data_IF_829851530410
#
_entry.id   IF_829851530410
#
_cell.length_a   1.000
_cell.length_b   1.000
_cell.length_c   1.000
_cell.angle_alpha   90.00
_cell.angle_beta   90.00
_cell.angle_gamma   90.00
#
_symmetry.space_group_name_H-M   'P 1'
#
loop_
_entity.id
_entity.type
_entity.pdbx_description
1 polymer ?
#
# COMPACT_ATOMS: atom_id res chain seq x y z
N UNK A 1 7.06 -6.94 21.16
CA UNK A 1 6.85 -8.42 21.12
C UNK A 1 5.86 -8.70 20.12
N UNK A 2 6.05 -9.92 19.35
CA UNK A 2 5.09 -10.20 18.30
C UNK A 2 4.68 -11.91 19.27
N UNK A 3 3.43 -12.03 19.06
CA UNK A 3 3.06 -13.28 19.10
C UNK A 3 2.00 -13.24 18.18
N UNK A 4 2.51 -14.32 16.77
CA UNK A 4 1.57 -14.31 15.94
C UNK A 4 2.19 -15.46 14.74
N UNK A 5 1.83 -16.54 15.30
CA UNK A 5 2.41 -17.84 14.50
C UNK A 5 3.94 -17.77 13.76
N UNK A 6 5.09 -17.32 14.74
CA UNK A 6 6.13 -16.76 14.33
C UNK A 6 6.64 -18.28 14.88
N UNK A 7 7.36 -18.97 13.71
CA UNK A 7 8.63 -19.92 14.46
C UNK A 7 9.95 -19.45 14.27
N UNK A 8 10.51 -19.98 15.34
CA UNK A 8 12.26 -19.94 15.98
C UNK A 8 13.00 -20.63 15.07
N UNK A 9 13.24 -19.66 13.76
CA UNK A 9 14.55 -20.27 12.54
C UNK A 9 15.80 -19.79 12.91
N UNK A 10 16.81 -20.66 12.65
CA UNK A 10 17.84 -20.07 13.30
C UNK A 10 18.64 -19.10 12.69
N UNK A 11 18.26 -18.45 11.53
CA UNK A 11 17.99 -17.06 10.83
C UNK A 11 17.61 -16.36 11.85
N UNK A 12 16.46 -16.03 12.27
CA UNK A 12 15.54 -15.31 13.22
C UNK A 12 16.15 -15.14 14.22
N UNK A 13 16.79 -16.02 14.72
CA UNK A 13 17.45 -16.08 16.17
C UNK A 13 18.30 -15.33 16.29
N UNK A 14 19.41 -15.29 15.17
CA UNK A 14 20.47 -13.89 14.80
C UNK A 14 19.97 -12.76 15.14
N UNK A 15 18.83 -12.35 15.08
CA UNK A 15 18.10 -11.13 14.89
C UNK A 15 17.15 -10.83 16.28
N UNK A 16 16.35 -11.95 16.93
CA UNK A 16 15.99 -11.54 17.76
C UNK A 16 15.96 -12.38 18.73
N UNK A 17 15.50 -12.61 19.86
CA UNK A 17 14.82 -13.56 20.60
C UNK A 17 13.81 -13.90 20.82
N UNK A 18 13.25 -15.32 21.27
CA UNK A 18 12.31 -15.99 21.16
C UNK A 18 12.48 -16.54 22.58
N UNK A 19 11.06 -16.82 22.93
CA UNK A 19 10.34 -17.84 24.20
C UNK A 19 10.11 -19.11 24.03
N UNK A 20 9.94 -19.48 24.68
CA UNK A 20 9.58 -21.22 24.90
C UNK A 20 8.42 -21.42 23.91
N UNK A 21 8.40 -22.43 23.03
CA UNK A 21 7.02 -22.48 21.96
C UNK A 21 6.19 -22.91 22.91
N UNK A 22 5.24 -22.23 22.13
CA UNK A 22 3.77 -22.23 22.98
C UNK A 22 2.15 -23.07 22.27
N UNK A 23 2.91 -23.66 20.69
CA UNK A 23 2.47 -24.20 19.83
C UNK A 23 3.10 -25.14 19.01
N UNK A 24 2.44 -26.26 18.39
CA UNK A 24 3.66 -26.66 17.43
C UNK A 24 2.43 -26.81 16.47
N UNK A 25 2.93 -26.52 15.55
CA UNK A 25 1.98 -26.30 13.95
C UNK A 25 2.39 -27.73 13.22
N UNK A 26 1.01 -28.26 12.59
CA UNK A 26 1.49 -29.22 12.03
C UNK A 26 1.02 -28.46 10.31
N UNK A 27 1.99 -28.79 9.55
CA UNK A 27 1.44 -28.11 8.11
C UNK A 27 0.63 -29.53 7.37
N UNK A 28 -0.59 -28.61 6.91
CA UNK A 28 -1.61 -29.13 6.15
C UNK A 28 -2.08 -28.18 4.78
N UNK A 29 -2.65 -28.75 4.08
CA UNK A 29 -3.07 -28.27 2.39
C UNK A 29 -4.79 -28.04 2.89
N UNK A 30 -4.82 -26.90 2.14
CA UNK A 30 -6.11 -26.18 2.07
C UNK A 30 -6.36 -26.29 0.89
N UNK A 31 -7.88 -26.89 0.07
CA UNK A 31 -7.91 -26.87 -1.37
C UNK A 31 -9.45 -27.16 -1.48
N UNK A 32 -9.81 -26.52 -2.71
CA UNK A 32 -11.30 -26.74 -2.93
C UNK A 32 -12.30 -27.49 -2.57
N UNK A 33 -13.26 -27.93 -1.92
CA UNK A 33 -14.04 -28.77 -1.06
C UNK A 33 -14.67 -29.48 -2.19
N UNK A 34 -15.26 -28.83 -3.03
CA UNK A 34 -15.46 -29.09 -4.68
C UNK A 34 -14.62 -29.48 -6.28
N UNK A 35 -12.79 -29.32 -5.81
CA UNK A 35 -12.27 -29.98 -6.55
C UNK A 35 -11.46 -31.25 -6.37
N UNK A 36 -11.28 -31.51 -7.49
CA UNK A 36 -10.31 -32.69 -7.37
C UNK A 36 -9.59 -33.38 -6.73
N UNK A 37 -9.39 -32.61 -5.97
CA UNK A 37 -8.11 -33.04 -4.49
C UNK A 37 -8.87 -32.85 -3.40
N UNK A 38 -10.07 -32.66 -3.38
CA UNK A 38 -10.78 -32.87 -2.43
C UNK A 38 -10.90 -34.54 -1.22
N UNK A 39 -10.50 -34.99 -1.77
CA UNK A 39 -10.63 -36.56 -1.23
C UNK A 39 -8.88 -36.63 -1.31
N UNK A 40 -8.06 -36.17 -1.10
CA UNK A 40 -6.88 -36.26 -1.20
C UNK A 40 -6.56 -37.08 0.12
N UNK A 41 -5.46 -38.09 0.20
CA UNK A 41 -5.44 -38.31 1.87
C UNK A 41 -4.18 -38.44 2.07
N UNK A 42 -2.78 -38.67 1.04
CA UNK A 42 -1.57 -38.41 0.94
C UNK A 42 -0.91 -37.55 0.09
N UNK A 43 0.41 -37.26 0.32
CA UNK A 43 1.17 -36.32 -0.42
C UNK A 43 1.07 -36.90 -1.99
N UNK A 44 1.32 -38.05 -2.20
CA UNK A 44 0.92 -38.37 -4.06
C UNK A 44 -0.20 -37.86 -4.17
N UNK A 45 -1.22 -38.37 -3.55
CA UNK A 45 -2.42 -37.72 -4.01
C UNK A 45 -2.48 -36.23 -4.76
N UNK A 46 -1.61 -35.66 -4.83
CA UNK A 46 -1.79 -34.15 -5.25
C UNK A 46 -1.12 -34.39 -6.76
N UNK A 47 -0.71 -35.35 -6.86
CA UNK A 47 0.18 -35.25 -8.51
C UNK A 47 -0.42 -34.43 -9.38
N UNK A 48 0.18 -33.77 -10.23
CA UNK A 48 -0.44 -32.60 -11.15
C UNK A 48 -1.27 -31.87 -10.47
N UNK A 49 -1.37 -31.44 -9.06
CA UNK A 49 -2.12 -30.59 -8.64
C UNK A 49 -0.92 -29.62 -8.66
N UNK A 50 -1.69 -28.10 -8.83
CA UNK A 50 -0.89 -26.42 -9.16
C UNK A 50 -0.72 -25.70 -7.53
N UNK A 51 -0.34 -26.44 -6.70
CA UNK A 51 0.34 -26.13 -5.24
C UNK A 51 1.40 -24.69 -5.11
N UNK A 52 0.84 -23.95 -4.20
CA UNK A 52 1.72 -22.96 -3.53
C UNK A 52 2.03 -22.69 -2.34
N UNK A 53 3.22 -22.17 -1.72
CA UNK A 53 3.05 -21.62 -0.52
C UNK A 53 3.52 -20.45 0.08
N UNK A 54 3.44 -19.91 1.22
CA UNK A 54 3.19 -18.28 1.05
C UNK A 54 5.19 -18.15 1.46
N UNK A 55 5.16 -16.64 0.49
CA UNK A 55 6.81 -16.55 0.46
C UNK A 55 7.24 -16.35 1.58
N UNK A 56 8.59 -16.41 2.06
CA UNK A 56 9.32 -15.99 2.90
C UNK A 56 9.14 -16.85 4.15
N UNK A 57 8.81 -17.88 4.45
CA UNK A 57 8.16 -19.10 4.67
C UNK A 57 8.35 -20.48 4.70
N UNK A 58 8.97 -20.69 5.72
CA UNK A 58 9.78 -22.58 5.42
C UNK A 58 8.83 -23.47 4.88
N UNK A 59 7.39 -23.21 4.98
CA UNK A 59 6.36 -24.16 3.70
C UNK A 59 6.62 -24.57 2.34
N UNK A 60 7.45 -22.37 1.80
CA UNK A 60 8.11 -23.11 0.68
C UNK A 60 8.95 -24.18 0.27
N UNK A 61 9.74 -24.78 1.52
CA UNK A 61 10.70 -25.98 1.27
C UNK A 61 9.97 -27.11 1.49
N UNK A 62 8.44 -26.99 1.70
CA UNK A 62 8.17 -28.03 1.45
C UNK A 62 7.09 -28.47 0.55
N UNK A 63 7.00 -27.68 -0.65
CA UNK A 63 6.91 -28.12 -1.95
C UNK A 63 7.45 -29.23 -2.46
N UNK A 64 8.70 -29.60 -2.64
CA UNK A 64 9.41 -30.77 -2.80
C UNK A 64 8.77 -31.98 -2.51
N UNK A 65 8.44 -32.21 -1.60
CA UNK A 65 7.71 -33.52 -0.83
C UNK A 65 6.41 -33.83 -1.51
N UNK A 66 5.52 -32.68 -2.20
CA UNK A 66 4.80 -33.19 -3.09
C UNK A 66 5.22 -33.74 -4.32
N UNK A 67 5.61 -35.05 -4.78
CA UNK A 67 5.61 -35.61 -5.81
C UNK A 67 4.99 -35.57 -6.92
N UNK A 68 5.28 -35.21 -7.64
CA UNK A 68 4.00 -34.83 -9.18
C UNK A 68 3.29 -34.25 -9.37
N UNK A 69 3.09 -33.22 -8.26
CA UNK A 69 2.63 -31.79 -7.84
C UNK A 69 3.21 -30.53 -9.61
N UNK A 70 2.61 -29.57 -9.53
CA UNK A 70 3.11 -28.48 -10.38
C UNK A 70 3.53 -26.98 -9.25
N UNK A 71 4.16 -26.66 -8.65
CA UNK A 71 5.04 -26.15 -7.97
C UNK A 71 4.52 -24.72 -8.36
N UNK A 72 3.79 -23.82 -7.81
CA UNK A 72 3.34 -22.36 -8.46
C UNK A 72 4.62 -21.45 -7.78
N UNK A 73 4.40 -20.22 -8.08
CA UNK A 73 5.25 -18.96 -7.53
C UNK A 73 4.77 -18.52 -6.38
N UNK A 74 5.76 -18.54 -5.27
CA UNK A 74 5.40 -18.93 -4.15
C UNK A 74 4.17 -17.16 -3.77
N UNK A 75 3.41 -17.11 -3.20
CA UNK A 75 2.63 -15.88 -2.28
C UNK A 75 2.49 -14.91 -1.76
N UNK A 76 2.55 -13.79 -1.49
CA UNK A 76 3.14 -12.90 -0.37
C UNK A 76 2.29 -13.46 0.62
N UNK A 77 0.92 -13.71 0.82
CA UNK A 77 0.53 -13.50 2.21
C UNK A 77 -0.74 -15.22 2.02
N UNK A 78 -1.35 -15.29 3.34
CA UNK A 78 -2.93 -16.23 2.79
C UNK A 78 -3.62 -15.98 2.19
N UNK A 79 -3.74 -14.41 2.15
CA UNK A 79 -5.22 -13.59 1.25
C UNK A 79 -5.36 -14.02 0.00
N UNK A 80 -4.27 -13.57 -0.44
CA UNK A 80 -3.13 -14.11 -2.07
C UNK A 80 -3.97 -15.01 -2.21
N UNK A 81 -3.47 -16.36 -1.62
CA UNK A 81 -3.47 -17.66 -1.97
C UNK A 81 -5.09 -18.64 -1.73
N UNK A 82 -5.81 -17.96 -0.88
CA UNK A 82 -7.00 -18.22 -0.78
C UNK A 82 -8.50 -17.17 -1.93
N UNK A 83 -7.55 -16.54 -2.47
CA UNK A 83 -8.20 -15.53 -3.51
C UNK A 83 -7.71 -16.82 -5.05
N UNK A 84 -6.68 -17.31 -4.93
CA UNK A 84 -5.74 -18.04 -5.86
C UNK A 84 -6.83 -19.00 -6.02
N UNK A 85 -6.81 -19.96 -5.09
CA UNK A 85 -7.56 -21.29 -5.07
C UNK A 85 -9.21 -20.92 -5.13
N UNK A 86 -9.59 -19.76 -4.45
CA UNK A 86 -11.10 -19.21 -4.79
C UNK A 86 -11.42 -19.48 -6.53
N UNK A 87 -10.39 -18.45 -7.09
CA UNK A 87 -10.31 -18.35 -8.26
C UNK A 87 -10.07 -19.95 -9.54
N UNK A 88 -10.01 -20.92 -8.93
CA UNK A 88 -9.31 -21.69 -9.89
C UNK A 88 -7.64 -21.72 -10.10
N UNK A 89 -7.18 -20.61 -10.10
CA UNK A 89 -6.04 -20.35 -10.46
C UNK A 89 -4.69 -21.27 -9.64
N UNK A 90 -5.12 -21.80 -8.56
CA UNK A 90 -4.26 -22.59 -7.68
C UNK A 90 -4.94 -24.15 -7.26
N UNK A 91 -5.09 -25.19 -7.07
CA UNK A 91 -5.67 -26.12 -6.55
C UNK A 91 -5.30 -26.77 -5.42
N UNK A 92 -4.31 -25.98 -4.85
CA UNK A 92 -3.92 -26.09 -3.49
C UNK A 92 -3.02 -25.38 -2.63
N UNK A 93 -3.11 -24.98 -1.52
CA UNK A 93 -1.88 -24.07 -0.65
C UNK A 93 -1.23 -24.83 0.63
N UNK A 94 -0.20 -24.57 0.60
CA UNK A 94 0.25 -24.89 1.91
C UNK A 94 0.11 -24.13 3.18
N UNK A 95 -0.46 -24.16 4.14
CA UNK A 95 -1.25 -23.93 5.59
C UNK A 95 -0.17 -24.74 6.75
N UNK A 96 -0.75 -23.84 7.72
CA UNK A 96 -0.84 -24.15 9.35
C UNK A 96 -2.46 -24.90 9.67
N UNK A 97 -2.50 -25.90 10.22
CA UNK A 97 -3.54 -26.46 10.55
C UNK A 97 -4.63 -25.38 11.33
N UNK A 98 -4.34 -24.06 12.21
CA UNK A 98 -5.06 -23.03 12.93
C UNK A 98 -5.67 -22.31 11.41
N UNK A 99 -4.48 -21.75 10.36
CA UNK A 99 -5.35 -21.49 9.61
C UNK A 99 -6.11 -22.02 8.30
N UNK A 100 -5.55 -23.41 7.89
CA UNK A 100 -6.82 -23.81 7.20
C UNK A 100 -7.79 -24.15 8.19
N UNK A 101 -8.32 -24.48 9.12
CA UNK A 101 -9.80 -24.25 10.06
C UNK A 101 -10.30 -23.18 10.15
N UNK A 102 -9.65 -22.29 9.78
CA UNK A 102 -10.07 -20.80 10.26
C UNK A 102 -10.78 -20.61 8.68
N UNK A 103 -9.90 -21.01 7.37
CA UNK A 103 -10.07 -20.24 6.37
C UNK A 103 -11.23 -21.96 5.58
N UNK A 104 -11.34 -22.61 6.18
CA UNK A 104 -12.35 -23.49 6.29
C UNK A 104 -14.09 -23.37 6.71
N UNK A 105 -13.33 -22.73 8.11
CA UNK A 105 -14.96 -22.04 8.77
C UNK A 105 -15.26 -20.86 8.35
N UNK A 106 -14.35 -19.84 7.79
CA UNK A 106 -15.27 -18.48 7.08
C UNK A 106 -15.61 -19.06 5.65
N UNK A 107 -15.25 -20.13 5.05
CA UNK A 107 -15.73 -20.19 3.49
C UNK A 107 -15.79 -21.42 3.41
N UNK A 108 -17.11 -22.17 3.00
CA UNK A 108 -17.81 -23.06 2.85
C UNK A 108 -16.98 -24.10 1.72
N UNK A 109 -16.30 -23.13 0.65
CA UNK A 109 -15.73 -24.06 -0.49
C UNK A 109 -14.41 -24.56 -0.04
N UNK A 110 -14.00 -23.95 1.14
CA UNK A 110 -12.31 -24.57 1.23
C UNK A 110 -12.43 -25.46 2.12
N UNK A 111 -11.30 -26.82 2.00
CA UNK A 111 -11.30 -27.99 2.96
C UNK A 111 -9.92 -27.99 3.54
N UNK A 112 -9.79 -28.40 4.68
CA UNK A 112 -8.39 -28.92 5.49
C UNK A 112 -8.27 -30.29 5.01
N UNK A 113 -7.06 -30.71 3.88
CA UNK A 113 -6.77 -31.72 4.25
C UNK A 113 -5.17 -32.13 4.73
N UNK A 114 -5.64 -33.24 5.65
CA UNK A 114 -4.17 -33.89 6.13
C UNK A 114 -3.69 -34.82 5.87
N UNK A 115 -2.39 -34.87 5.11
CA UNK A 115 -1.86 -36.17 4.19
C UNK A 115 -1.75 -37.02 5.59
N UNK A 116 -1.50 -37.96 5.15
CA UNK A 116 -1.07 -39.69 6.23
C UNK A 116 -0.75 -40.25 4.88
N UNK A 117 1.34 -40.54 5.45
CA UNK A 117 2.66 -39.59 5.72
C UNK A 117 1.72 -38.54 5.29
N UNK A 118 2.36 -37.53 6.63
CA UNK A 118 2.56 -36.08 6.62
C UNK A 118 3.71 -35.08 6.32
N UNK A 119 3.99 -34.56 5.88
CA UNK A 119 4.89 -33.54 5.99
C UNK A 119 6.28 -33.69 7.02
N UNK A 120 7.31 -33.82 6.18
CA UNK A 120 8.27 -33.96 6.63
C UNK A 120 9.13 -32.73 7.48
N UNK A 121 8.95 -32.97 8.31
CA UNK A 121 9.11 -30.87 9.11
C UNK A 121 10.84 -30.75 10.32
N UNK A 122 11.10 -30.40 9.86
CA UNK A 122 12.04 -29.78 11.35
C UNK A 122 10.89 -29.07 12.61
N UNK A 123 11.61 -29.74 13.69
CA UNK A 123 10.85 -29.13 14.90
C UNK A 123 11.23 -27.60 15.41
N UNK A 124 12.35 -27.06 14.61
CA UNK A 124 12.16 -25.66 15.23
C UNK A 124 11.43 -24.88 13.78
N UNK A 125 11.22 -25.61 12.59
CA UNK A 125 10.26 -25.30 12.07
C UNK A 125 8.47 -25.22 12.43
N UNK A 126 8.28 -26.37 12.45
CA UNK A 126 7.21 -26.73 13.43
C UNK A 126 6.58 -25.47 14.16
N UNK A 127 8.06 -25.07 15.61
CA UNK A 127 7.74 -24.69 16.57
C UNK A 127 6.89 -23.22 16.31
N UNK A 128 6.33 -22.77 17.60
CA UNK A 128 5.53 -21.24 17.17
C UNK A 128 6.20 -20.90 18.38
N UNK A 129 6.58 -19.45 18.91
CA UNK A 129 6.96 -18.75 19.46
C UNK A 129 6.82 -17.51 19.65
N UNK A 130 6.85 -16.82 21.02
CA UNK A 130 6.60 -15.05 20.86
C UNK A 130 7.57 -14.80 20.72
N UNK A 131 8.65 -13.95 19.56
CA UNK A 131 9.62 -12.88 19.15
C UNK A 131 9.56 -11.44 20.22
N UNK A 132 10.99 -11.02 20.78
CA UNK A 132 10.99 -10.61 21.05
C UNK A 132 11.62 -9.71 21.11
N UNK A 133 12.73 -8.35 21.50
CA UNK A 133 13.75 -7.91 20.96
C UNK A 133 14.84 -8.53 21.79
N UNK A 134 16.00 -8.49 21.34
CA UNK A 134 17.28 -9.10 21.63
C UNK A 134 17.81 -9.02 23.12
N UNK A 135 17.40 -7.81 23.46
CA UNK A 135 18.12 -7.27 24.62
C UNK A 135 16.92 -7.12 25.95
N UNK A 136 15.87 -7.46 25.43
CA UNK A 136 14.43 -7.52 26.12
C UNK A 136 14.38 -8.26 26.87
N UNK A 137 15.31 -9.61 27.83
CA UNK A 137 16.02 -10.35 28.49
C UNK A 137 14.66 -10.21 29.91
N UNK A 138 14.33 -9.75 30.35
CA UNK A 138 13.38 -9.52 31.71
C UNK A 138 11.76 -9.73 31.27
N UNK A 139 11.33 -8.77 29.51
CA UNK A 139 9.99 -9.62 28.94
C UNK A 139 10.23 -10.93 29.02
N UNK A 140 11.42 -11.67 28.28
CA UNK A 140 11.17 -12.92 28.21
C UNK A 140 11.68 -13.90 29.01
N UNK A 141 11.98 -13.87 30.24
CA UNK A 141 12.12 -14.70 31.26
C UNK A 141 10.45 -14.42 32.02
N UNK A 142 10.05 -13.30 31.99
CA UNK A 142 8.05 -13.28 32.01
C UNK A 142 7.21 -14.11 31.17
N UNK A 143 7.24 -14.26 29.98
CA UNK A 143 6.74 -14.53 29.04
C UNK A 143 7.17 -15.95 29.13
N UNK A 144 8.03 -16.96 29.34
CA UNK A 144 8.71 -17.79 29.69
C UNK A 144 7.78 -18.46 30.79
N UNK A 145 7.89 -17.68 32.04
CA UNK A 145 7.22 -18.28 33.56
C UNK A 145 5.84 -18.46 32.91
N UNK A 146 5.12 -17.29 32.20
CA UNK A 146 3.94 -17.63 32.06
C UNK A 146 3.14 -18.77 30.99
N UNK A 147 4.05 -18.91 29.94
CA UNK A 147 3.88 -20.53 29.25
C UNK A 147 4.42 -21.53 29.90
N UNK A 148 4.97 -21.50 31.52
CA UNK A 148 5.24 -22.87 31.42
C UNK A 148 3.91 -22.95 32.59
N UNK A 149 3.25 -22.09 33.00
CA UNK A 149 1.82 -22.29 34.01
C UNK A 149 0.80 -22.92 33.23
N UNK A 150 0.43 -22.85 31.46
CA UNK A 150 -0.15 -23.47 30.86
C UNK A 150 0.24 -24.52 30.22
N UNK A 151 -0.67 -25.53 30.35
CA UNK A 151 -0.15 -27.11 29.86
C UNK A 151 -0.47 -26.67 28.54
N UNK A 152 0.26 -28.03 27.35
CA UNK A 152 0.27 -28.36 26.29
C UNK A 152 -1.09 -28.42 25.92
N UNK A 153 -1.71 -28.79 26.20
CA UNK A 153 -2.87 -29.54 26.27
C UNK A 153 -4.16 -28.48 26.32
N UNK A 154 -4.15 -27.77 27.33
CA UNK A 154 -5.00 -26.47 27.60
C UNK A 154 -4.14 -25.40 26.53
N UNK A 155 -2.93 -25.37 25.82
CA UNK A 155 -2.98 -24.07 24.81
C UNK A 155 -3.63 -24.60 23.24
N UNK A 156 -3.78 -26.43 23.10
CA UNK A 156 -4.37 -27.14 21.89
C UNK A 156 -5.81 -26.21 22.18
N UNK A 157 -6.24 -26.44 23.55
CA UNK A 157 -7.83 -26.65 23.63
C UNK A 157 -7.98 -24.92 23.35
N UNK A 158 -7.80 -24.22 23.92
CA UNK A 158 -7.45 -22.90 23.48
C UNK A 158 -7.71 -22.52 21.90
N UNK A 159 -6.94 -23.32 20.91
CA UNK A 159 -6.30 -22.86 19.63
C UNK A 159 -7.36 -23.49 18.87
N UNK A 160 -8.37 -24.33 19.36
CA UNK A 160 -9.38 -25.02 18.90
C UNK A 160 -10.68 -23.75 19.17
N UNK A 161 -10.54 -23.41 20.69
CA UNK A 161 -11.56 -23.12 20.81
C UNK A 161 -11.73 -21.43 20.11
N UNK A 162 -10.18 -20.99 20.04
CA UNK A 162 -10.17 -19.29 18.99
C UNK A 162 -10.90 -19.77 18.11
N UNK A 163 -10.44 -21.00 16.90
CA UNK A 163 -11.03 -21.13 15.88
C UNK A 163 -12.80 -21.50 15.96
N UNK A 164 -13.25 -21.94 16.78
CA UNK A 164 -15.11 -22.17 16.95
C UNK A 164 -15.10 -21.18 17.56
N UNK A 165 -14.71 -19.85 17.72
CA UNK A 165 -15.78 -18.97 18.37
C UNK A 165 -15.43 -17.50 16.67
N UNK A 166 -14.76 -17.90 16.06
CA UNK A 166 -14.58 -17.39 14.30
C UNK A 166 -15.71 -17.15 13.83
N UNK A 167 -16.07 -15.92 13.47
CA UNK A 167 -17.09 -15.96 12.21
C UNK A 167 -16.97 -16.76 10.82
N UNK A 168 -18.30 -17.78 11.62
CA UNK A 168 -18.12 -19.08 10.66
C UNK A 168 -19.37 -18.17 8.98
N UNK A 169 -19.25 -19.01 8.65
CA UNK A 169 -19.91 -18.63 6.90
C UNK A 169 -21.98 -19.30 7.83
N UNK A 170 -22.36 -18.27 8.11
CA UNK A 170 -23.67 -18.58 8.47
C UNK A 170 -24.51 -18.65 7.84
N UNK A 171 -24.41 -19.00 6.13
CA UNK A 171 -25.06 -19.76 5.92
C UNK A 171 -25.98 -21.59 5.71
N UNK A 172 -26.86 -20.91 7.18
CA UNK A 172 -27.71 -22.00 7.76
C UNK A 172 -28.79 -22.21 6.67
N UNK A 173 -29.46 -21.60 5.80
CA UNK A 173 -30.47 -21.66 4.77
C UNK A 173 -29.23 -22.22 3.49
N UNK A 174 -30.03 -23.43 2.59
CA UNK A 174 -29.01 -23.96 1.68
C UNK A 174 -28.80 -23.58 0.58
N UNK A 175 -29.33 -21.80 0.36
CA UNK A 175 -29.15 -20.80 -0.75
C UNK A 175 -27.88 -20.51 -0.12
N UNK A 176 -26.61 -20.08 -1.14
CA UNK A 176 -25.23 -19.27 -0.75
C UNK A 176 -25.89 -17.80 -1.27
N UNK A 177 -25.76 -16.76 -0.20
CA UNK A 177 -26.17 -15.35 -0.53
C UNK A 177 -25.19 -15.13 -1.53
N UNK A 178 -26.26 -14.55 -2.61
CA UNK A 178 -26.42 -13.98 -3.97
C UNK A 178 -25.06 -12.93 -3.79
N UNK A 179 -23.73 -12.53 -4.54
CA UNK A 179 -23.04 -11.47 -4.85
C UNK A 179 -23.52 -10.45 -4.62
N UNK A 180 -24.24 -9.94 -4.58
CA UNK A 180 -24.85 -8.53 -4.80
C UNK A 180 -25.06 -8.26 -3.21
N UNK A 181 -25.81 -9.41 -2.43
CA UNK A 181 -26.33 -9.81 -1.17
C UNK A 181 -25.31 -9.63 -0.10
N UNK A 182 -24.00 -10.58 -0.66
CA UNK A 182 -22.83 -10.44 0.42
C UNK A 182 -22.20 -9.04 0.13
N UNK A 183 -22.11 -7.89 -1.00
CA UNK A 183 -21.58 -7.16 -1.16
C UNK A 183 -22.55 -5.88 -0.15
N UNK A 184 -23.66 -5.98 -0.01
CA UNK A 184 -24.72 -5.33 0.43
C UNK A 184 -24.37 -5.50 1.77
N UNK A 185 -24.24 -6.85 2.52
CA UNK A 185 -23.79 -6.73 3.84
C UNK A 185 -22.68 -5.99 4.65
N UNK A 186 -21.70 -6.36 3.92
CA UNK A 186 -20.08 -6.01 3.75
C UNK A 186 -19.92 -4.31 3.73
N UNK A 187 -20.52 -3.90 3.18
CA UNK A 187 -21.08 -2.56 2.70
C UNK A 187 -21.52 -1.70 4.01
N UNK A 188 -23.16 -2.72 4.43
CA UNK A 188 -23.49 -2.06 5.80
C UNK A 188 -22.64 -2.40 7.36
N UNK A 189 -21.88 -3.24 7.04
CA UNK A 189 -21.47 -3.97 8.74
C UNK A 189 -19.94 -3.26 8.58
N UNK A 190 -19.56 -2.59 7.63
CA UNK A 190 -18.13 -1.69 7.52
C UNK A 190 -18.01 -0.57 6.99
N UNK A 191 -18.98 0.31 6.86
CA UNK A 191 -19.04 1.21 6.14
C UNK A 191 -18.67 2.78 7.05
N UNK A 192 -18.55 2.35 8.35
CA UNK A 192 -17.64 3.31 8.87
C UNK A 192 -16.13 3.41 8.71
N UNK A 193 -15.78 1.93 8.50
CA UNK A 193 -14.33 1.95 8.31
C UNK A 193 -13.69 2.64 6.81
N UNK A 194 -14.84 2.04 6.12
CA UNK A 194 -14.55 2.32 4.66
C UNK A 194 -14.48 4.03 4.67
N UNK A 195 -15.50 4.74 5.52
CA UNK A 195 -15.33 6.15 5.30
C UNK A 195 -14.30 6.72 6.07
N UNK A 196 -14.26 6.20 6.88
CA UNK A 196 -12.41 6.91 8.08
C UNK A 196 -11.73 6.44 7.00
N UNK A 197 -11.34 5.74 6.20
CA UNK A 197 -10.08 5.11 5.78
C UNK A 197 -10.66 5.96 4.20
N UNK A 198 -11.34 6.57 3.52
CA UNK A 198 -11.54 7.12 2.71
C UNK A 198 -11.06 8.78 3.16
N UNK A 199 -11.56 9.03 4.47
CA UNK A 199 -11.06 10.47 5.00
C UNK A 199 -9.71 10.53 5.37
N UNK A 200 -8.84 9.38 5.47
CA UNK A 200 -7.43 9.52 5.75
C UNK A 200 -6.73 9.26 4.32
N UNK A 201 -7.35 8.78 2.99
CA UNK A 201 -6.81 8.75 1.79
C UNK A 201 -6.87 10.49 1.11
N UNK A 202 -7.84 10.85 1.29
CA UNK A 202 -8.30 12.18 0.72
C UNK A 202 -7.19 13.46 1.36
N UNK A 203 -7.15 13.39 3.05
CA UNK A 203 -6.22 14.36 4.07
C UNK A 203 -4.92 13.99 3.40
N UNK A 204 -4.40 12.88 3.19
CA UNK A 204 -2.96 12.39 2.88
C UNK A 204 -2.28 13.42 1.58
N UNK A 205 -3.88 12.71 0.65
CA UNK A 205 -3.67 13.34 -1.23
C UNK A 205 -3.70 14.62 -1.31
N UNK A 206 -4.94 15.47 -0.46
CA UNK A 206 -4.90 16.77 -0.46
C UNK A 206 -3.91 17.18 0.47
N UNK A 207 -3.14 17.36 1.65
CA UNK A 207 -2.29 17.81 2.32
C UNK A 207 -0.79 17.39 1.44
N UNK A 208 -0.74 16.50 0.87
CA UNK A 208 0.65 15.94 0.26
C UNK A 208 0.66 16.53 -1.10
N UNK A 209 -0.69 16.70 -1.67
CA UNK A 209 -0.51 17.67 -3.01
C UNK A 209 -0.21 19.26 -2.81
N UNK A 210 -0.44 19.98 -1.89
CA UNK A 210 -0.68 21.49 -1.70
C UNK A 210 0.83 21.62 -1.04
N UNK A 211 1.32 21.01 -0.10
CA UNK A 211 2.46 20.63 0.39
C UNK A 211 3.65 20.63 -0.82
N UNK A 212 3.65 19.67 -1.61
CA UNK A 212 4.62 19.37 -2.91
C UNK A 212 4.15 20.28 -3.63
N UNK A 213 2.91 20.99 -3.68
CA UNK A 213 2.83 22.18 -5.20
C UNK A 213 3.40 23.18 -4.85
N UNK A 214 3.63 23.45 -3.19
CA UNK A 214 4.66 24.67 -2.59
C UNK A 214 6.22 24.49 -2.76
N UNK A 215 7.07 22.83 -2.52
CA UNK A 215 7.99 22.76 -2.46
C UNK A 215 8.53 22.99 -4.34
N UNK A 216 7.40 22.51 -4.93
CA UNK A 216 7.45 22.48 -6.47
C UNK A 216 7.35 23.85 -6.75
N UNK A 217 6.90 25.06 -6.76
CA UNK A 217 6.76 26.28 -7.23
C UNK A 217 8.09 26.97 -6.39
N UNK A 218 8.67 26.42 -5.25
CA UNK A 218 9.97 26.77 -4.51
C UNK A 218 11.59 26.57 -5.76
N UNK A 219 11.13 25.41 -5.98
CA UNK A 219 12.40 24.48 -6.21
C UNK A 219 11.96 25.24 -7.85
N UNK A 220 11.25 24.89 -9.01
CA UNK A 220 10.60 25.59 -10.14
C UNK A 220 11.39 26.88 -10.30
N UNK A 221 10.98 27.25 -9.66
CA UNK A 221 11.03 29.16 -9.69
C UNK A 221 12.98 29.28 -9.76
N UNK A 222 13.79 28.47 -8.55
CA UNK A 222 14.96 28.48 -7.73
C UNK A 222 15.61 28.39 -8.95
N UNK A 223 14.96 26.79 -9.80
CA UNK A 223 15.88 26.12 -11.15
C UNK A 223 15.95 27.12 -12.07
N UNK A 224 15.03 28.01 -11.93
CA UNK A 224 14.76 28.88 -13.18
C UNK A 224 15.06 30.45 -13.25
N UNK A 225 16.19 30.63 -11.73
CA UNK A 225 16.24 31.99 -11.72
C UNK A 225 17.94 32.08 -12.57
N UNK A 226 18.19 33.32 -13.08
CA UNK A 226 19.25 33.70 -14.11
C UNK A 226 20.92 33.42 -12.85
N UNK A 227 21.93 33.10 -13.32
CA UNK A 227 23.13 32.57 -12.66
C UNK A 227 23.62 33.81 -11.83
N UNK A 228 24.10 34.45 -10.45
CA UNK A 228 24.23 35.14 -9.15
C UNK A 228 25.41 35.72 -10.02
N UNK A 229 24.97 36.99 -10.15
CA UNK A 229 26.83 37.50 -10.47
C UNK A 229 27.96 37.74 -9.76
N UNK A 230 27.79 37.52 -8.60
CA UNK A 230 29.07 36.91 -7.79
C UNK A 230 29.66 35.59 -7.96
N UNK A 231 30.47 35.56 -7.99
CA UNK A 231 31.12 34.09 -8.58
C UNK A 231 31.08 33.18 -7.16
N UNK A 232 31.21 33.22 -5.98
CA UNK A 232 31.29 32.94 -4.58
C UNK A 232 29.72 32.26 -4.68
N UNK A 233 28.67 32.98 -4.73
CA UNK A 233 27.07 33.00 -4.89
C UNK A 233 26.73 31.87 -6.00
N UNK A 234 27.43 32.22 -7.42
CA UNK A 234 26.95 31.07 -8.40
C UNK A 234 27.46 29.43 -8.22
N UNK A 235 28.66 29.67 -7.36
CA UNK A 235 29.08 28.35 -7.05
C UNK A 235 27.78 28.08 -6.23
N UNK A 236 27.56 28.31 -5.33
CA UNK A 236 26.82 27.59 -4.10
C UNK A 236 25.18 27.80 -4.55
N UNK A 237 25.03 28.26 -5.59
CA UNK A 237 23.84 28.36 -6.68
C UNK A 237 23.82 26.85 -7.21
N UNK A 238 24.71 26.53 -8.09
CA UNK A 238 24.96 25.61 -8.64
C UNK A 238 24.99 24.55 -7.83
N UNK A 239 26.16 24.32 -6.91
CA UNK A 239 25.71 23.31 -5.95
C UNK A 239 24.69 22.90 -5.14
N UNK A 240 23.52 23.94 -5.28
CA UNK A 240 22.23 23.70 -4.32
C UNK A 240 21.36 23.45 -5.83
N UNK A 241 21.41 23.72 -6.67
CA UNK A 241 20.85 23.43 -8.21
C UNK A 241 21.25 21.48 -8.55
N UNK A 242 22.44 21.46 -8.38
CA UNK A 242 23.22 19.95 -8.33
C UNK A 242 22.15 19.10 -7.51
N UNK A 243 22.09 19.35 -6.06
CA UNK A 243 21.12 18.62 -4.96
C UNK A 243 19.92 18.49 -5.27
N UNK A 244 19.28 19.47 -5.72
CA UNK A 244 18.25 19.41 -6.09
C UNK A 244 17.68 18.78 -7.52
N UNK A 245 18.50 18.86 -7.86
CA UNK A 245 18.37 18.00 -9.50
C UNK A 245 18.18 16.62 -9.16
N UNK A 246 19.20 16.10 -8.13
CA UNK A 246 19.55 14.61 -7.44
C UNK A 246 18.43 14.45 -6.58
N UNK A 247 17.69 15.42 -5.95
CA UNK A 247 17.17 14.98 -5.29
C UNK A 247 15.54 14.89 -6.46
N UNK A 248 15.21 15.45 -7.26
CA UNK A 248 13.84 15.10 -8.48
C UNK A 248 14.67 13.95 -9.07
N UNK A 249 15.32 13.84 -9.74
CA UNK A 249 15.89 11.99 -9.99
C UNK A 249 15.46 11.05 -8.99
N UNK A 250 15.50 11.21 -8.29
CA UNK A 250 16.02 10.29 -6.81
C UNK A 250 14.55 9.58 -6.71
N UNK A 251 13.84 10.65 -6.39
CA UNK A 251 11.54 10.80 -6.05
C UNK A 251 10.97 10.41 -7.31
N UNK A 252 11.91 10.78 -8.40
CA UNK A 252 10.66 10.64 -9.69
C UNK A 252 11.16 9.15 -10.45
N UNK A 253 12.45 9.00 -10.43
CA UNK A 253 13.52 7.77 -10.56
C UNK A 253 12.95 6.12 -9.61
N UNK A 254 12.48 6.46 -8.61
CA UNK A 254 12.13 5.22 -7.68
C UNK A 254 10.73 5.17 -7.61
N UNK A 255 10.02 3.83 -7.26
CA UNK A 255 8.65 3.52 -6.90
C UNK A 255 8.43 4.51 -5.46
N UNK A 256 6.96 5.02 -5.14
CA UNK A 256 6.72 5.19 -4.24
C UNK A 256 6.95 4.38 -2.84
N UNK A 257 6.40 3.11 -3.16
CA UNK A 257 6.42 2.40 -1.80
C UNK A 257 7.99 2.18 -1.74
N UNK A 258 8.75 1.94 -2.01
CA UNK A 258 9.83 1.88 -1.95
C UNK A 258 10.61 3.11 -1.20
N UNK A 259 10.25 4.32 -1.19
CA UNK A 259 10.58 5.24 -0.77
C UNK A 259 10.12 5.10 0.73
N UNK A 260 8.48 4.98 0.69
CA UNK A 260 8.02 4.94 2.14
C UNK A 260 8.62 3.78 2.61
N UNK A 261 9.19 2.66 2.09
CA UNK A 261 10.13 1.34 3.22
C UNK A 261 10.99 2.06 3.73
N UNK A 262 11.98 2.73 2.65
CA UNK A 262 13.27 3.76 3.44
C UNK A 262 13.26 4.54 4.30
N UNK A 263 12.19 5.63 4.01
CA UNK A 263 12.20 6.84 4.53
C UNK A 263 11.85 6.21 6.16
N UNK A 264 10.62 5.25 6.02
CA UNK A 264 9.76 5.36 7.40
C UNK A 264 11.03 4.12 8.11
N UNK A 265 11.34 2.72 7.67
CA UNK A 265 11.80 2.13 8.45
C UNK A 265 13.09 2.55 8.33
N UNK A 266 14.01 3.36 7.41
CA UNK A 266 15.01 3.49 7.35
C UNK A 266 15.30 4.35 8.23
N UNK A 267 14.19 5.21 9.07
CA UNK A 267 14.64 6.18 9.70
C UNK A 267 14.28 5.81 11.44
N UNK A 268 13.50 4.63 11.37
CA UNK A 268 13.55 4.21 12.70
C UNK A 268 15.06 3.00 13.05
N UNK A 269 15.40 3.20 11.91
CA UNK A 269 16.53 1.74 12.38
C UNK A 269 18.09 2.44 12.65
N UNK A 270 18.19 4.08 11.23
CA UNK A 270 19.32 4.41 11.31
C UNK A 270 19.34 5.43 12.91
N UNK A 271 18.45 5.85 13.48
CA UNK A 271 18.19 7.46 13.95
C UNK A 271 17.05 6.55 15.89
N UNK A 272 17.09 5.33 15.43
CA UNK A 272 15.77 5.43 16.43
C UNK A 272 14.84 5.97 16.41
N UNK A 273 14.25 7.24 15.22
CA UNK A 273 12.87 7.91 15.87
C UNK A 273 12.05 7.12 15.11
N UNK A 274 10.69 6.71 15.77
CA UNK A 274 9.69 6.36 15.28
C UNK A 274 8.27 7.40 15.07
N UNK A 275 8.67 7.31 13.94
CA UNK A 275 7.32 8.80 12.89
C UNK A 275 5.89 8.05 13.55
N UNK A 276 5.08 8.98 13.73
CA UNK A 276 3.68 8.54 13.28
C UNK A 276 3.46 8.05 11.89
N UNK A 277 2.60 7.20 11.57
CA UNK A 277 2.00 6.66 10.31
C UNK A 277 1.73 7.77 9.30
N UNK A 278 1.08 8.67 10.01
CA UNK A 278 0.03 9.56 9.63
C UNK A 278 1.14 10.64 8.56
N UNK A 279 1.53 11.30 9.53
CA UNK A 279 2.37 12.41 9.26
C UNK A 279 3.68 11.70 8.41
N UNK A 280 4.58 10.64 8.46
CA UNK A 280 5.21 9.88 7.88
C UNK A 280 4.75 10.22 6.42
N UNK A 281 3.26 9.17 6.11
CA UNK A 281 2.40 9.32 4.45
C UNK A 281 2.27 10.60 4.10
N UNK A 282 2.23 11.38 5.01
CA UNK A 282 1.98 13.02 4.42
C UNK A 282 2.97 13.58 3.98
N UNK A 283 3.99 13.04 4.89
CA UNK A 283 6.01 13.87 4.59
C UNK A 283 5.96 13.11 2.95
N UNK A 284 6.13 11.83 3.18
CA UNK A 284 6.42 10.90 1.38
C UNK A 284 5.91 11.66 0.73
N UNK A 285 4.56 11.53 0.74
CA UNK A 285 3.48 12.18 -0.39
C UNK A 285 3.84 13.86 -0.74
N UNK A 286 4.23 14.55 -0.32
CA UNK A 286 4.43 15.95 -0.15
C UNK A 286 5.89 16.13 -0.91
N UNK A 287 6.59 14.88 -0.35
CA UNK A 287 8.52 15.04 -1.20
C UNK A 287 8.18 14.24 -2.07
N UNK A 288 7.56 13.50 -2.51
CA UNK A 288 7.47 12.96 -4.14
C UNK A 288 6.45 13.84 -4.92
N UNK A 289 5.40 14.18 -4.45
CA UNK A 289 4.77 14.88 -5.39
C UNK A 289 5.93 16.22 -6.01
N UNK A 290 6.39 16.89 -4.81
CA UNK A 290 7.12 18.36 -4.62
C UNK A 290 7.91 17.87 -5.67
N UNK A 291 8.80 16.82 -6.11
CA UNK A 291 9.92 16.60 -7.36
C UNK A 291 8.80 16.50 -8.74
N UNK A 292 8.05 16.03 -8.84
CA UNK A 292 6.83 15.85 -10.18
C UNK A 292 6.18 17.46 -10.10
N UNK A 293 5.79 18.19 -8.85
CA UNK A 293 5.51 19.19 -9.06
C UNK A 293 6.90 20.46 -10.05
N UNK A 294 7.58 20.28 -9.22
CA UNK A 294 8.94 21.10 -9.95
C UNK A 294 9.03 21.31 -11.31
N UNK A 295 9.27 19.90 -12.18
CA UNK A 295 9.09 20.05 -13.16
C UNK A 295 7.89 20.64 -14.17
N UNK A 296 6.62 20.47 -13.27
CA UNK A 296 5.48 20.85 -13.74
C UNK A 296 5.47 22.60 -13.88
N UNK A 297 6.18 23.21 -12.67
CA UNK A 297 5.99 24.32 -12.73
C UNK A 297 7.42 24.64 -13.53
N UNK A 298 8.36 24.44 -13.70
CA UNK A 298 9.28 24.80 -14.19
C UNK A 298 9.05 24.73 -15.83
N UNK A 299 7.73 23.68 -16.22
CA UNK A 299 7.62 23.73 -17.53
C UNK A 299 6.46 24.60 -18.19
N UNK A 300 5.65 25.36 -16.66
CA UNK A 300 4.72 26.27 -16.94
C UNK A 300 5.46 27.92 -17.17
N UNK A 301 6.61 28.13 -15.91
CA UNK A 301 8.02 29.36 -16.01
C UNK A 301 8.35 29.54 -17.97
N UNK A 302 8.54 27.99 -18.40
CA UNK A 302 8.97 28.39 -20.00
C UNK A 302 7.92 28.34 -20.69
N UNK A 303 6.71 28.20 -20.62
CA UNK A 303 5.55 28.41 -21.13
C UNK A 303 4.87 30.01 -21.48
N UNK A 304 5.88 30.72 -20.57
CA UNK A 304 5.46 31.72 -20.60
C UNK A 304 6.23 32.51 -21.32
N UNK A 305 5.07 33.71 -22.46
CA UNK A 305 5.78 34.09 -23.66
C UNK A 305 7.40 35.27 -22.84
N UNK A 306 8.19 35.14 -23.81
CA UNK A 306 9.58 36.07 -23.28
C UNK A 306 9.17 37.45 -23.73
N UNK A 307 8.47 37.57 -23.97
CA UNK A 307 8.24 39.38 -24.48
C UNK A 307 7.84 39.77 -22.98
N UNK A 308 6.61 39.16 -22.52
CA UNK A 308 6.63 39.47 -21.31
C UNK A 308 7.82 39.98 -20.00
N UNK A 309 8.27 39.08 -20.11
CA UNK A 309 9.83 39.37 -19.76
C UNK A 309 11.01 40.28 -20.04
N UNK A 310 11.00 40.68 -21.30
CA UNK A 310 11.30 42.22 -22.13
C UNK A 310 10.58 43.22 -21.98
N UNK A 311 9.29 42.88 -21.94
CA UNK A 311 8.41 44.21 -21.43
C UNK A 311 8.53 44.86 -20.12
N UNK A 312 8.60 44.28 -19.04
CA UNK A 312 9.05 44.27 -17.78
C UNK A 312 9.90 44.71 -17.31
N UNK A 313 11.57 44.08 -18.30
CA UNK A 313 12.17 44.66 -18.21
C UNK A 313 12.58 46.31 -18.69
N UNK A 314 11.89 46.69 -19.74
CA UNK A 314 12.00 47.59 -20.24
C UNK A 314 11.24 48.81 -19.62
N UNK A 315 10.26 48.09 -18.37
CA UNK A 315 9.18 49.22 -17.18
C UNK A 315 10.20 49.12 -16.39
N UNK A 316 11.36 48.87 -16.17
CA UNK A 316 12.59 48.73 -15.05
C UNK A 316 12.20 47.70 -13.68
N UNK A 317 11.51 46.70 -14.02
CA UNK A 317 10.79 45.88 -13.03
C UNK A 317 12.62 45.03 -12.66
N UNK A 318 12.76 44.56 -11.70
CA UNK A 318 13.56 43.89 -11.20
C UNK A 318 12.68 42.19 -11.47
N UNK A 319 13.80 41.03 -11.16
CA UNK A 319 13.38 40.01 -11.89
C UNK A 319 12.86 39.23 -11.04
N UNK A 320 12.61 39.94 -9.48
CA UNK A 320 11.70 39.47 -8.66
C UNK A 320 10.03 39.74 -8.48
N UNK A 321 10.04 41.03 -9.24
CA UNK A 321 9.38 42.21 -9.30
C UNK A 321 8.51 41.17 -10.66
N UNK A 322 9.03 41.10 -11.45
CA UNK A 322 8.94 40.77 -12.84
C UNK A 322 8.25 38.60 -12.53
N UNK A 323 8.83 38.00 -11.77
CA UNK A 323 8.61 36.44 -11.36
C UNK A 323 7.27 37.03 -10.79
N UNK A 324 7.33 37.92 -9.72
CA UNK A 324 5.89 38.01 -8.74
C UNK A 324 4.61 38.36 -8.85
N UNK A 325 5.18 39.38 -9.71
CA UNK A 325 3.83 39.87 -10.42
C UNK A 325 3.60 39.55 -11.69
N UNK A 326 3.60 39.20 -12.87
CA UNK A 326 3.83 39.19 -13.59
C UNK A 326 3.91 37.54 -14.27
N UNK A 327 4.92 36.76 -14.15
CA UNK A 327 4.96 35.44 -14.90
C UNK A 327 4.66 34.10 -13.85
N UNK A 328 4.38 34.65 -12.20
CA UNK A 328 3.63 33.56 -11.51
C UNK A 328 2.37 33.39 -11.33
N UNK A 329 1.60 34.69 -11.23
CA UNK A 329 0.37 34.35 -11.55
C UNK A 329 -0.42 33.90 -12.95
N UNK A 330 0.46 34.18 -13.99
CA UNK A 330 0.54 33.32 -14.99
C UNK A 330 0.67 31.60 -15.12
N UNK A 331 1.73 31.03 -14.56
CA UNK A 331 2.17 29.71 -14.55
C UNK A 331 1.29 29.14 -13.89
N UNK A 332 0.77 29.86 -12.68
CA UNK A 332 -0.18 29.42 -11.29
C UNK A 332 -1.32 28.64 -12.10
N UNK A 333 -2.39 29.68 -13.02
CA UNK A 333 -3.26 29.68 -14.06
C UNK A 333 -2.73 28.10 -14.60
N UNK A 334 -1.64 27.93 -15.42
CA UNK A 334 -1.00 27.12 -16.41
C UNK A 334 -0.94 25.71 -16.10
N UNK A 335 -0.52 25.67 -14.43
CA UNK A 335 -0.28 24.43 -14.35
C UNK A 335 -1.58 24.06 -13.03
N UNK A 336 -2.74 24.46 -13.03
CA UNK A 336 -3.52 24.46 -12.39
C UNK A 336 -4.81 23.19 -13.07
N UNK A 337 -4.25 22.53 -14.22
CA UNK A 337 -4.85 21.67 -14.29
C UNK A 337 -4.14 20.54 -14.15
N UNK A 338 -2.94 20.82 -14.07
CA UNK A 338 -1.54 19.44 -13.58
C UNK A 338 -1.41 19.31 -12.63
N UNK A 339 -2.02 19.68 -11.46
CA UNK A 339 -1.69 20.12 -9.91
C UNK A 339 -3.36 19.29 -9.67
N UNK A 340 -4.15 19.58 -10.25
CA UNK A 340 -5.47 18.55 -9.95
C UNK A 340 -5.30 17.33 -10.36
N UNK A 341 -4.80 16.76 -11.44
CA UNK A 341 -4.21 15.59 -12.04
C UNK A 341 -3.35 14.92 -11.11
N UNK A 342 -2.29 15.70 -10.86
CA UNK A 342 -1.78 15.18 -9.40
C UNK A 342 -2.23 14.77 -7.74
N UNK A 343 -3.65 15.75 -8.09
CA UNK A 343 -4.37 15.30 -6.42
C UNK A 343 -5.54 13.87 -6.56
N UNK A 344 -5.60 13.97 -8.43
CA UNK A 344 -6.26 12.52 -8.42
C UNK A 344 -5.22 11.19 -8.43
N UNK A 345 -4.15 11.40 -8.91
CA UNK A 345 -3.24 10.39 -8.95
C UNK A 345 -2.82 9.96 -7.03
N UNK A 346 -2.23 11.05 -6.40
CA UNK A 346 -2.24 10.70 -4.84
C UNK A 346 -3.52 9.89 -4.34
N UNK A 347 -4.63 10.29 -5.30
CA UNK A 347 -5.81 9.55 -3.95
C UNK A 347 -6.09 7.90 -4.61
N UNK A 348 -4.72 7.74 -5.34
CA UNK A 348 -4.66 6.49 -5.94
C UNK A 348 -3.41 5.98 -5.23
N UNK A 349 -2.51 6.62 -5.52
CA UNK A 349 -1.04 6.29 -4.67
C UNK A 349 -0.89 5.93 -3.48
N UNK A 350 -1.55 6.66 -2.46
CA UNK A 350 -2.24 6.48 -1.11
C UNK A 350 -2.29 5.19 -0.90
N UNK A 351 -2.72 4.09 -1.42
CA UNK A 351 -2.65 2.90 -1.44
C UNK A 351 -1.74 2.30 -1.20
N UNK A 352 -0.53 2.18 -1.97
CA UNK A 352 1.39 2.23 -1.59
C UNK A 352 1.33 1.89 -0.48
N UNK A 353 1.24 3.10 0.68
CA UNK A 353 1.47 3.14 1.88
C UNK A 353 0.73 2.31 2.89
N UNK A 354 0.20 1.66 2.68
CA UNK A 354 -0.52 0.13 3.21
C UNK A 354 1.10 -0.58 3.68
N UNK A 355 2.04 -0.78 2.96
CA UNK A 355 3.33 -1.02 3.36
C UNK A 355 4.05 -0.85 4.61
N UNK A 356 3.64 0.51 4.94
CA UNK A 356 4.06 1.42 6.36
C UNK A 356 2.80 1.11 7.37
N UNK A 357 1.28 0.51 7.19
CA UNK A 357 0.14 0.45 7.82
C UNK A 357 -0.14 1.52 8.21
N UNK A 358 -0.37 2.45 7.27
CA UNK A 358 -1.34 3.60 7.54
C UNK A 358 -2.47 3.09 7.11
N UNK A 359 -3.48 3.89 7.96
CA UNK A 359 -5.60 2.98 7.63
C UNK A 359 -5.83 3.63 6.51
N UNK A 360 -5.57 3.67 5.55
CA UNK A 360 -6.22 4.56 4.50
C UNK A 360 -7.25 3.30 4.31
N UNK A 361 -7.88 4.01 2.62
CA UNK A 361 -8.68 3.20 1.97
C UNK A 361 -8.54 1.58 1.80
N UNK A 362 -7.25 1.69 1.16
CA UNK A 362 -6.63 0.40 0.71
C UNK A 362 -6.79 -0.42 1.96
N UNK A 363 -5.81 -0.27 2.99
CA UNK A 363 -5.69 -0.85 4.38
C UNK A 363 -7.16 -1.06 4.69
N UNK A 364 -7.86 -0.42 5.39
CA UNK A 364 -9.34 -0.79 5.39
C UNK A 364 -9.99 -1.56 4.89
N UNK A 365 -9.79 -1.76 3.44
CA UNK A 365 -10.24 -3.07 2.71
C UNK A 365 -9.66 -4.10 2.53
N UNK A 366 -8.62 -4.49 2.63
CA UNK A 366 -7.62 -5.68 2.99
C UNK A 366 -8.04 -5.51 3.88
N UNK A 367 -8.31 -4.94 5.15
CA UNK A 367 -8.81 -5.46 6.79
C UNK A 367 -9.86 -6.11 6.66
N UNK A 368 -10.77 -5.67 6.06
CA UNK A 368 -12.19 -6.32 6.02
C UNK A 368 -12.19 -7.22 5.21
N UNK A 369 -11.42 -7.45 3.96
CA UNK A 369 -11.48 -8.69 3.56
C UNK A 369 -10.81 -9.62 4.50
N UNK A 370 -9.72 -9.59 5.19
CA UNK A 370 -8.82 -10.98 5.59
C UNK A 370 -9.96 -10.75 6.80
N UNK A 371 -10.85 -10.13 7.32
CA UNK A 371 -11.42 -10.64 8.72
C UNK A 371 -13.17 -11.59 7.70
N UNK A 372 -13.60 -10.91 6.62
CA UNK A 372 -14.94 -11.83 5.51
C UNK A 372 -14.26 -12.47 5.37
N UNK A 373 -13.03 -12.99 4.87
CA UNK A 373 -12.59 -14.12 3.76
C UNK A 373 -12.90 -13.66 2.22
N UNK A 374 -14.28 -12.61 2.01
CA UNK A 374 -14.47 -12.11 1.11
C UNK A 374 -14.12 -11.02 0.02
N UNK A 375 -12.79 -11.43 -0.59
CA UNK A 375 -12.11 -10.38 -1.27
C UNK A 375 -12.67 -9.70 -2.27
N UNK A 376 -13.41 -10.44 -3.20
CA UNK A 376 -13.34 -10.03 -4.50
C UNK A 376 -14.44 -9.23 -4.25
N UNK A 377 -15.50 -9.80 -3.10
CA UNK A 377 -16.48 -8.66 -3.11
C UNK A 377 -16.24 -7.16 -2.32
N UNK A 378 -15.20 -7.27 -1.12
CA UNK A 378 -15.04 -6.35 -0.60
C UNK A 378 -13.96 -5.78 -1.95
N UNK A 379 -13.31 -5.84 -2.38
CA UNK A 379 -12.09 -5.16 -3.33
C UNK A 379 -12.85 -4.57 -4.61
N UNK A 380 -14.08 -5.28 -5.07
CA UNK A 380 -15.28 -4.67 -5.82
C UNK A 380 -15.64 -3.56 -5.10
N UNK A 381 -16.21 -3.70 -3.49
CA UNK A 381 -16.49 -2.26 -3.26
C UNK A 381 -15.82 -1.43 -3.01
N UNK A 382 -14.17 -1.63 -2.56
CA UNK A 382 -13.11 -0.25 -3.12
C UNK A 382 -12.76 0.24 -4.13
N UNK A 383 -13.26 -0.80 -5.03
CA UNK A 383 -12.75 -0.08 -6.26
C UNK A 383 -13.78 0.71 -7.10
N UNK A 384 -15.12 0.86 -6.88
CA UNK A 384 -16.44 1.83 -6.60
C UNK A 384 -16.20 2.92 -6.20
N UNK A 385 -15.59 2.32 -4.71
CA UNK A 385 -15.87 3.87 -3.62
C UNK A 385 -14.21 4.69 -4.34
N UNK A 386 -13.11 4.41 -4.95
CA UNK A 386 -12.13 4.86 -5.58
C UNK A 386 -12.75 5.58 -7.18
N UNK A 387 -13.33 4.53 -7.46
CA UNK A 387 -13.83 5.28 -8.70
C UNK A 387 -15.08 6.37 -8.62
N UNK A 388 -15.75 6.74 -7.42
CA UNK A 388 -16.55 7.33 -7.16
C UNK A 388 -15.75 8.68 -6.76
N UNK A 389 -14.61 8.34 -6.00
CA UNK A 389 -13.99 9.48 -5.09
C UNK A 389 -13.35 10.15 -6.20
N UNK A 390 -12.40 10.00 -7.26
CA UNK A 390 -11.92 9.97 -8.06
C UNK A 390 -12.79 11.19 -9.65
N UNK A 391 -13.57 10.02 -9.53
CA UNK A 391 -14.80 10.71 -10.39
C UNK A 391 -15.31 12.25 -10.46
N UNK A 392 -15.53 12.25 -9.07
CA UNK A 392 -16.09 13.62 -8.56
C UNK A 392 -15.38 14.87 -7.90
N UNK A 393 -13.93 14.13 -7.65
CA UNK A 393 -12.80 15.12 -7.90
C UNK A 393 -12.64 15.44 -9.01
N UNK A 394 -12.34 14.71 -9.81
CA UNK A 394 -12.18 15.09 -11.52
C UNK A 394 -13.43 16.17 -12.04
N UNK A 395 -14.66 16.18 -11.87
CA UNK A 395 -15.69 16.87 -11.63
C UNK A 395 -15.59 18.02 -11.42
N UNK A 396 -15.34 18.09 -9.77
CA UNK A 396 -15.06 19.61 -9.33
C UNK A 396 -13.55 20.18 -9.77
N UNK A 397 -12.87 19.88 -10.13
CA UNK A 397 -11.64 20.20 -10.66
C UNK A 397 -12.28 20.87 -11.92
N UNK A 398 -12.72 20.42 -12.88
CA UNK A 398 -12.68 20.68 -14.44
C UNK A 398 -13.89 22.10 -13.84
N UNK A 399 -14.58 21.69 -12.68
CA UNK A 399 -15.71 23.00 -12.98
C UNK A 399 -14.70 24.06 -12.10
N UNK A 400 -13.71 23.87 -11.50
CA UNK A 400 -12.70 25.42 -10.74
C UNK A 400 -11.97 25.52 -12.00
N UNK A 401 -11.41 25.18 -12.94
CA UNK A 401 -10.64 25.32 -13.76
C UNK A 401 -11.52 25.82 -15.14
N UNK A 402 -12.71 25.55 -15.52
CA UNK A 402 -13.84 26.69 -16.48
C UNK A 402 -13.96 27.71 -15.86
N UNK A 403 -14.13 27.70 -14.96
CA UNK A 403 -14.15 29.36 -13.88
C UNK A 403 -12.71 30.09 -14.03
N UNK A 404 -12.15 29.77 -13.83
CA UNK A 404 -10.37 30.59 -14.34
C UNK A 404 -10.09 30.51 -15.75
N UNK A 405 -10.60 29.69 -16.62
CA UNK A 405 -10.34 29.85 -17.67
C UNK A 405 -11.33 30.94 -18.42
N UNK A 406 -12.41 30.96 -17.72
CA UNK A 406 -13.66 32.25 -18.12
C UNK A 406 -13.08 33.91 -18.14
N UNK A 407 -12.19 34.26 -17.10
CA UNK A 407 -11.33 35.22 -16.92
C UNK A 407 -10.13 35.44 -17.49
N UNK A 408 -9.99 34.60 -18.78
CA UNK A 408 -8.84 34.76 -19.52
C UNK A 408 -9.31 36.60 -20.68
N UNK A 409 -9.02 37.03 -20.32
CA UNK A 409 -9.39 38.21 -21.69
C UNK A 409 -8.86 37.78 -22.86
N UNK A 410 -9.82 37.52 -24.01
CA UNK A 410 -9.66 37.27 -25.24
C UNK A 410 -8.56 38.72 -25.24
N UNK A 411 -7.45 38.34 -25.60
CA UNK A 411 -6.74 39.29 -26.13
C UNK A 411 -7.19 39.83 -27.33
N UNK A 412 -7.57 41.26 -27.39
CA UNK A 412 -8.14 41.42 -29.32
C UNK A 412 -7.48 40.86 -30.57
N UNK A 413 -6.68 40.66 -30.05
CA UNK A 413 -5.67 39.20 -31.29
C UNK A 413 -6.98 38.27 -32.15
N UNK A 414 -7.56 37.48 -31.01
CA UNK A 414 -8.59 36.24 -31.30
C UNK A 414 -9.56 37.14 -31.55
N UNK A 415 -10.08 38.23 -31.72
CA UNK A 415 -11.44 38.68 -32.23
C UNK A 415 -10.90 38.94 -33.24
N UNK A 416 -9.72 39.80 -33.84
CA UNK A 416 -9.66 39.79 -35.29
C UNK A 416 -9.16 38.61 -36.20
N UNK A 417 -8.59 37.39 -35.61
CA UNK A 417 -9.42 36.18 -36.18
C UNK A 417 -10.41 35.65 -36.84
N UNK A 418 -11.59 36.13 -35.82
CA UNK A 418 -12.50 35.76 -35.78
C UNK A 418 -13.41 36.33 -37.11
N UNK A 419 -13.26 38.01 -37.06
CA UNK A 419 -14.07 38.67 -37.83
C UNK A 419 -13.16 39.00 -39.59
N UNK A 420 -12.10 38.13 -39.59
CA UNK A 420 -11.38 37.47 -41.14
C UNK A 420 -11.90 36.51 -41.57
N UNK A 421 -12.74 35.36 -40.84
CA UNK A 421 -13.22 34.39 -41.01
C UNK A 421 -14.46 34.00 -41.26
N UNK A 422 -15.43 35.49 -41.43
CA UNK A 422 -16.59 35.67 -41.45
C UNK A 422 -16.98 36.55 -43.04
#
# INVERSE_FOLDING_TARGET
MIAAGMSPTEERKLEIAFSNAYYTSEPVLVVSRDGDFAKAKTLEDFAGAKITAQQGVWHVNLLPQLVGAEPQTPMGDFSQMRQALASGIIDAYISERPEALTAESANSKFLMVTPNPGFEVAESDAAIAVGLRKDDIDSLVKVNAVLETISEKDRVALMDKMIEIQPADNSTDGAEPSFFQQVITILTKNWKQFLRGTGITLLISMVGTITGLIIGLLIGVYRTAPTAANKGLAILQKIFGWLLSAYIEIFRGTPMIVQSMVIYYGTAQAFGISLDRTLAAIFIVSINTGAYMSEIVRGGIFAVDKGQFEAATALGFTLGQTMRKIVLPQVIRNILPATGNEFVINIKDTSVLNVISVVELYFSGNTVATQTYQYFQTFTIIAVIYFVLTFTVTRILRYVEKRFDADTYTTGANQMQTEVLN
#
